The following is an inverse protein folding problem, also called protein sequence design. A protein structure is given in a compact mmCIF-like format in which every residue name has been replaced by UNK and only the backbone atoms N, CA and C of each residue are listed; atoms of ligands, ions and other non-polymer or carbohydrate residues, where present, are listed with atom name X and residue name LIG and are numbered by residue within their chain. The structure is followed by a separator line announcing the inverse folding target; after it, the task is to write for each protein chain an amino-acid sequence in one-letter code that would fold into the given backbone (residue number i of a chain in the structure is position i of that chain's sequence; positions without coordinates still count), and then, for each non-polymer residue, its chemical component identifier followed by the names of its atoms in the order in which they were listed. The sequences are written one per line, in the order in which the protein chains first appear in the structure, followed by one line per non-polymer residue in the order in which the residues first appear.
data_IF_379439302283
#
_entry.id   IF_379439302283
#
_cell.length_a   1.000
_cell.length_b   1.000
_cell.length_c   1.000
_cell.angle_alpha   90.00
_cell.angle_beta   90.00
_cell.angle_gamma   90.00
#
_symmetry.space_group_name_H-M   'P 1'
#
loop_
_entity.id
_entity.type
_entity.pdbx_description
1 polymer ?
#
# COMPACT_ATOMS: atom_id res chain seq x y z
N UNK A 1 -9.49 17.64 5.61
CA UNK A 1 -8.27 16.53 5.49
C UNK A 1 -7.35 15.68 6.64
N UNK A 2 -7.19 14.59 6.51
CA UNK A 2 -6.50 13.96 8.11
C UNK A 2 -4.66 14.68 7.41
N UNK A 3 -4.69 14.43 6.23
CA UNK A 3 -3.27 14.59 6.15
C UNK A 3 -2.88 16.05 6.89
N UNK A 4 -3.56 17.10 6.43
CA UNK A 4 -3.63 18.52 6.23
C UNK A 4 -3.59 18.81 7.96
N UNK A 5 -4.76 17.88 8.91
CA UNK A 5 -4.59 18.14 10.31
C UNK A 5 -3.35 17.45 11.05
N UNK A 6 -2.89 16.30 10.62
CA UNK A 6 -1.75 15.75 10.90
C UNK A 6 -0.66 17.00 10.79
N UNK A 7 -0.51 17.25 9.61
CA UNK A 7 0.63 18.35 9.41
C UNK A 7 0.62 19.73 10.25
N UNK A 8 -0.81 20.35 10.44
CA UNK A 8 -0.70 21.51 11.31
C UNK A 8 -0.93 21.32 12.91
N UNK A 9 -1.22 20.08 13.25
CA UNK A 9 -0.68 19.77 14.75
C UNK A 9 0.89 19.53 14.94
N UNK A 10 1.66 19.40 13.92
CA UNK A 10 2.93 19.15 14.02
C UNK A 10 3.44 20.00 14.04
N UNK A 11 3.44 20.82 13.27
CA UNK A 11 3.53 22.63 12.97
C UNK A 11 3.56 23.41 14.29
N UNK A 12 2.40 23.45 14.72
CA UNK A 12 1.91 23.65 16.45
C UNK A 12 3.16 23.53 17.61
N UNK A 13 2.98 21.62 17.23
CA UNK A 13 3.79 21.19 18.30
C UNK A 13 5.37 21.13 18.40
N UNK A 14 5.68 21.46 16.99
CA UNK A 14 7.46 21.58 16.65
C UNK A 14 8.07 20.27 16.69
N UNK A 15 7.31 19.36 17.10
CA UNK A 15 7.77 17.87 17.01
C UNK A 15 8.46 17.73 15.70
N UNK A 16 9.60 17.23 15.37
CA UNK A 16 10.22 16.81 14.48
C UNK A 16 9.22 15.39 13.66
N UNK A 17 8.73 15.54 12.21
CA UNK A 17 8.44 14.40 11.52
C UNK A 17 8.35 14.03 10.13
N UNK A 18 8.32 12.85 9.59
CA UNK A 18 8.69 12.54 8.03
C UNK A 18 7.35 12.45 8.07
N UNK A 19 6.88 13.40 6.29
CA UNK A 19 5.76 13.14 5.34
C UNK A 19 6.31 12.43 4.00
N UNK A 20 5.95 10.97 3.78
CA UNK A 20 6.43 10.32 2.64
C UNK A 20 4.59 10.50 2.02
N UNK A 21 5.22 11.08 0.64
CA UNK A 21 3.84 10.76 -0.81
C UNK A 21 4.39 9.83 -1.41
N UNK A 22 3.62 8.86 -1.91
CA UNK A 22 4.25 7.48 -2.52
C UNK A 22 3.61 7.60 -3.99
N UNK A 23 4.20 8.11 -5.07
CA UNK A 23 3.59 7.78 -6.25
C UNK A 23 2.87 6.67 -6.79
N UNK A 24 1.45 6.34 -6.94
CA UNK A 24 0.87 5.22 -6.61
C UNK A 24 1.32 4.63 -8.78
N UNK A 25 1.24 5.76 -9.70
CA UNK A 25 2.09 4.83 -11.10
C UNK A 25 3.08 4.32 -10.78
N UNK A 26 3.79 4.67 -9.94
CA UNK A 26 5.10 4.27 -10.26
C UNK A 26 5.49 2.78 -9.27
N UNK A 27 4.37 2.81 -8.05
CA UNK A 27 4.22 1.65 -7.36
C UNK A 27 3.47 0.78 -8.27
N UNK A 28 2.60 1.05 -9.08
CA UNK A 28 1.53 -0.05 -10.26
C UNK A 28 2.88 -0.61 -10.78
N UNK A 29 3.81 0.37 -11.39
CA UNK A 29 4.92 -0.19 -12.55
C UNK A 29 5.74 -1.04 -12.05
N UNK A 30 5.85 -1.17 -10.56
CA UNK A 30 6.98 -1.60 -9.82
C UNK A 30 6.74 -2.84 -9.27
N UNK A 31 5.60 -3.19 -9.02
CA UNK A 31 5.05 -4.11 -7.76
C UNK A 31 5.94 -6.11 -8.57
N UNK A 32 6.54 -6.36 -7.69
CA UNK A 32 7.09 -7.28 -8.02
C UNK A 32 6.17 -8.80 -8.02
N UNK A 33 6.36 -9.18 -9.06
CA UNK A 33 5.66 -10.64 -8.91
C UNK A 33 6.23 -11.68 -8.54
N UNK A 34 7.36 -11.88 -7.69
CA UNK A 34 7.43 -12.62 -6.75
C UNK A 34 7.13 -12.14 -5.41
N UNK A 35 6.88 -11.55 -4.59
CA UNK A 35 6.04 -10.61 -4.00
C UNK A 35 4.58 -11.45 -3.47
N UNK A 36 4.31 -10.90 -5.46
CA UNK A 36 2.65 -10.69 -5.40
C UNK A 36 2.31 -12.72 -5.26
N UNK A 37 2.96 -13.00 -5.37
CA UNK A 37 2.56 -14.45 -6.37
C UNK A 37 2.60 -15.35 -4.09
N UNK A 38 3.38 -14.91 -3.21
CA UNK A 38 3.77 -15.03 -2.45
C UNK A 38 2.25 -14.53 -1.38
N UNK A 39 2.35 -13.24 -1.49
CA UNK A 39 0.81 -12.67 -0.92
C UNK A 39 0.00 -13.60 -2.17
N UNK A 40 -0.34 -14.08 -2.64
CA UNK A 40 -1.45 -14.69 -2.92
C UNK A 40 -2.21 -15.90 -2.19
N UNK A 41 -0.70 -16.26 -2.27
CA UNK A 41 -0.50 -17.74 -1.40
C UNK A 41 -1.17 -17.64 -0.12
N UNK A 42 -0.44 -16.86 0.63
CA UNK A 42 -1.11 -16.61 1.87
C UNK A 42 -2.17 -15.86 2.41
N UNK A 43 -2.57 -15.72 0.93
CA UNK A 43 -4.31 -14.87 0.74
C UNK A 43 -5.40 -16.00 0.81
N UNK A 44 -4.61 -17.11 0.96
CA UNK A 44 -5.65 -18.40 0.17
C UNK A 44 -6.01 -19.00 -0.94
N UNK A 45 -5.01 -18.21 -2.35
CA UNK A 45 -5.50 -18.56 -3.46
C UNK A 45 -4.83 -20.11 -4.06
N UNK A 46 -5.22 -20.77 -4.47
CA UNK A 46 -4.91 -22.18 -4.93
C UNK A 46 -4.37 -22.02 -5.48
N UNK A 47 -2.95 -23.04 -6.24
CA UNK A 47 -1.87 -23.16 -6.95
C UNK A 47 -2.51 -22.89 -8.66
N UNK A 48 -3.55 -23.33 -8.72
CA UNK A 48 -4.34 -23.13 -9.98
C UNK A 48 -4.94 -21.78 -10.44
N UNK A 49 -5.04 -20.58 -9.42
CA UNK A 49 -5.59 -19.47 -9.62
C UNK A 49 -4.13 -18.44 -9.89
N UNK A 50 -3.09 -19.14 -8.69
CA UNK A 50 -2.35 -18.54 -8.87
C UNK A 50 -0.82 -18.59 -10.18
N UNK A 51 -1.28 -19.73 -10.87
CA UNK A 51 -0.93 -19.72 -12.05
C UNK A 51 -1.21 -19.14 -13.13
N UNK A 52 -2.72 -18.97 -13.26
CA UNK A 52 -3.45 -18.07 -14.28
C UNK A 52 -3.30 -16.65 -14.24
N UNK A 53 -3.18 -16.11 -12.63
CA UNK A 53 -2.47 -15.08 -12.80
C UNK A 53 -1.03 -14.66 -13.58
N UNK A 54 -0.58 -15.78 -12.73
CA UNK A 54 1.08 -15.38 -13.41
C UNK A 54 0.97 -15.14 -14.59
N UNK A 55 0.21 -16.61 -15.44
CA UNK A 55 0.43 -16.53 -16.85
C UNK A 55 -0.25 -15.00 -17.83
N UNK A 56 -1.28 -14.60 -16.75
CA UNK A 56 -2.30 -12.82 -17.28
C UNK A 56 -1.14 -12.19 -17.10
N UNK A 57 0.04 -11.98 -15.75
CA UNK A 57 0.81 -11.05 -16.19
C UNK A 57 2.02 -11.33 -17.10
N UNK A 58 2.62 -12.46 -17.29
CA UNK A 58 3.12 -12.74 -18.32
C UNK A 58 2.92 -13.24 -19.48
N UNK A 59 2.14 -12.99 -20.10
CA UNK A 59 1.35 -13.27 -21.70
C UNK A 59 1.86 -11.90 -22.61
N UNK A 60 1.72 -10.64 -21.88
CA UNK A 60 1.27 -9.97 -22.42
C UNK A 60 2.36 -8.51 -22.83
N UNK A 61 3.43 -9.34 -22.72
CA UNK A 61 4.96 -8.71 -22.86
C UNK A 61 5.72 -8.96 -23.80
N UNK A 62 6.23 -8.06 -24.55
CA UNK A 62 7.04 -8.44 -25.50
C UNK A 62 8.82 -8.55 -25.10
N UNK A 63 9.06 -8.27 -23.67
CA UNK A 63 10.14 -8.12 -23.27
C UNK A 63 10.04 -8.98 -21.93
N UNK A 64 11.22 -9.93 -21.48
CA UNK A 64 11.47 -10.76 -20.11
C UNK A 64 10.75 -9.27 -18.40
N UNK A 65 9.92 -9.32 -18.73
CA UNK A 65 9.55 -8.22 -17.03
C UNK A 65 9.29 -9.28 -16.15
N UNK A 66 9.62 -8.77 -15.10
CA UNK A 66 9.76 -9.73 -13.62
C UNK A 66 8.40 -8.34 -12.22
N UNK A 67 8.26 -7.48 -13.27
CA UNK A 67 7.70 -6.61 -12.32
C UNK A 67 6.69 -5.84 -13.27
N UNK A 68 5.75 -5.00 -12.36
CA UNK A 68 4.71 -4.02 -12.65
C UNK A 68 3.65 -4.45 -13.08
N UNK A 69 2.15 -4.42 -12.98
CA UNK A 69 1.29 -4.15 -13.27
C UNK A 69 0.81 -3.99 -14.50
N UNK A 70 -0.55 -4.90 -15.15
CA UNK A 70 -1.08 -3.70 -16.36
C UNK A 70 -1.79 -2.69 -16.65
N UNK A 71 -1.67 -1.98 -16.83
CA UNK A 71 -2.64 -0.60 -17.16
C UNK A 71 -3.91 -1.27 -18.11
N UNK A 72 -4.94 -0.94 -17.84
CA UNK A 72 -5.96 -1.21 -18.51
C UNK A 72 -6.72 -2.87 -18.54
N UNK A 73 -6.05 -3.51 -17.85
CA UNK A 73 -6.55 -4.82 -17.55
C UNK A 73 -7.62 -5.11 -16.11
N UNK A 74 -8.43 -5.67 -16.16
CA UNK A 74 -9.47 -5.58 -15.03
C UNK A 74 -8.89 -6.27 -13.99
N UNK A 75 -8.08 -6.78 -13.89
CA UNK A 75 -6.98 -7.86 -13.30
C UNK A 75 -6.06 -7.17 -12.25
N UNK A 76 -5.12 -6.27 -13.09
CA UNK A 76 -4.67 -5.39 -12.22
C UNK A 76 -4.86 -4.71 -11.34
N UNK A 77 -5.84 -3.68 -11.18
CA UNK A 77 -6.22 -3.02 -10.18
C UNK A 77 -7.09 -3.77 -8.73
N UNK A 78 -7.48 -5.11 -8.81
CA UNK A 78 -7.38 -5.73 -8.17
C UNK A 78 -6.22 -6.32 -6.97
N UNK A 79 -5.27 -6.63 -7.48
CA UNK A 79 -3.46 -7.20 -7.47
C UNK A 79 -3.05 -5.97 -6.75
N UNK A 80 -3.53 -4.73 -7.33
CA UNK A 80 -2.47 -4.02 -6.71
C UNK A 80 -3.91 -3.29 -5.43
N UNK A 81 -5.20 -3.72 -5.26
CA UNK A 81 -5.35 -3.63 -4.45
C UNK A 81 -4.77 -4.35 -2.96
N UNK A 82 -4.50 -5.45 -3.55
CA UNK A 82 -4.04 -6.82 -2.34
C UNK A 82 -2.83 -6.04 -1.97
N UNK A 83 -1.59 -5.39 -2.58
CA UNK A 83 -0.43 -5.18 -2.74
C UNK A 83 -0.70 -4.14 -1.77
N UNK A 84 -1.21 -2.62 -1.96
CA UNK A 84 -1.73 -1.50 -1.28
C UNK A 84 -2.55 -2.43 0.17
N UNK A 85 -2.64 -3.40 0.40
CA UNK A 85 -3.68 -4.09 1.62
C UNK A 85 -2.39 -4.01 2.49
N UNK A 86 -1.67 -5.12 1.66
CA UNK A 86 -0.05 -6.15 2.16
C UNK A 86 0.48 -4.79 3.00
N UNK A 87 1.11 -3.93 2.06
CA UNK A 87 1.57 -2.44 3.05
C UNK A 87 1.06 -1.76 3.93
N UNK A 88 -0.18 -1.90 4.08
CA UNK A 88 -0.98 -1.04 5.21
C UNK A 88 -0.69 -2.19 6.38
N UNK A 89 -1.07 -3.35 6.43
CA UNK A 89 -0.74 -4.29 7.55
C UNK A 89 0.72 -4.22 7.98
N UNK A 90 1.91 -4.23 7.20
CA UNK A 90 3.08 -4.53 7.48
C UNK A 90 3.52 -3.06 7.80
N UNK A 91 2.66 -1.30 7.72
CA UNK A 91 3.25 -0.60 8.50
C UNK A 91 2.39 -0.57 10.02
N UNK A 92 1.52 -0.74 9.69
CA UNK A 92 0.11 -1.33 11.45
C UNK A 92 1.58 -2.11 12.07
N UNK A 93 2.18 -2.95 11.69
CA UNK A 93 2.96 -4.07 12.20
C UNK A 93 4.07 -3.50 12.71
N UNK A 94 4.68 -2.46 12.00
CA UNK A 94 5.85 -1.79 12.70
C UNK A 94 5.45 -0.68 13.68
N UNK A 95 4.63 -0.29 13.77
CA UNK A 95 3.61 0.95 14.20
C UNK A 95 3.45 0.13 15.94
N UNK A 96 3.23 -1.08 15.27
CA UNK A 96 2.73 -1.80 16.50
C UNK A 96 4.44 -2.30 17.65
N UNK A 97 5.52 -2.63 16.60
CA UNK A 97 6.57 -3.65 17.16
C UNK A 97 7.53 -2.17 17.60
N UNK A 98 6.69 -0.63 17.30
CA UNK A 98 7.53 0.22 17.71
C UNK A 98 8.79 0.88 17.01
N UNK A 99 9.14 -0.40 15.72
CA UNK A 99 9.51 0.15 14.71
C UNK A 99 9.50 1.61 13.92
N UNK A 100 8.20 2.21 13.99
CA UNK A 100 7.78 3.39 13.24
C UNK A 100 6.80 4.45 14.46
N UNK A 101 6.80 5.31 14.37
CA UNK A 101 5.82 6.14 15.13
C UNK A 101 4.96 7.02 14.54
N UNK A 102 3.52 6.53 14.78
CA UNK A 102 2.58 7.62 13.94
C UNK A 102 2.39 8.80 14.46
N UNK A 103 1.63 9.54 13.52
CA UNK A 103 0.84 10.80 13.83
C UNK A 103 -0.42 10.38 15.22
N UNK A 104 0.03 10.95 16.19
CA UNK A 104 -1.46 11.33 16.97
C UNK A 104 -2.53 12.71 16.97
N UNK A 105 -3.15 12.01 16.67
CA UNK A 105 -4.74 12.99 16.82
C UNK A 105 -5.79 12.74 17.65
N UNK A 106 -5.25 13.91 18.74
CA UNK A 106 -6.40 13.93 19.32
C UNK A 106 -7.67 14.35 19.26
N UNK A 107 -8.81 13.36 19.93
CA UNK A 107 -10.11 13.81 19.71
C UNK A 107 -10.35 14.84 20.82
N UNK A 108 -11.21 15.75 21.20
CA UNK A 108 -12.05 16.09 22.67
C UNK A 108 -12.74 14.95 23.06
N UNK A 109 -12.87 13.46 23.32
CA UNK A 109 -13.94 13.07 23.59
C UNK A 109 -13.07 12.05 24.56
N UNK A 110 -10.96 12.29 24.59
CA UNK A 110 -9.86 11.78 25.20
C UNK A 110 -9.74 10.41 24.72
N UNK A 111 -10.24 10.06 23.28
CA UNK A 111 -9.19 9.21 22.48
C UNK A 111 -8.24 9.33 21.43
N UNK A 112 -7.21 9.23 21.52
CA UNK A 112 -6.20 9.31 20.90
C UNK A 112 -5.94 8.80 19.56
N UNK A 113 -6.46 8.62 17.56
CA UNK A 113 -6.38 8.27 17.09
C UNK A 113 -4.82 8.10 16.48
N UNK A 114 -4.09 7.11 16.45
CA UNK A 114 -2.53 7.30 15.65
C UNK A 114 -2.57 6.63 14.59
N UNK A 115 -2.19 7.58 13.48
CA UNK A 115 -2.07 7.97 12.00
C UNK A 115 -0.89 7.51 11.46
N UNK A 116 -0.73 6.37 10.99
CA UNK A 116 0.99 5.71 10.50
C UNK A 116 0.69 6.24 8.95
N UNK A 117 0.07 5.85 8.27
CA UNK A 117 -0.23 6.11 6.33
C UNK A 117 -2.04 6.35 6.50
N UNK A 118 -1.98 7.05 5.20
CA UNK A 118 -2.86 7.29 4.39
C UNK A 118 -3.40 6.85 3.01
N UNK A 119 -4.34 5.50 2.74
CA UNK A 119 -4.09 5.65 1.41
C UNK A 119 -5.68 6.25 0.66
N UNK A 120 -5.33 6.88 -0.14
CA UNK A 120 -6.60 7.59 -1.10
C UNK A 120 -6.47 6.72 -2.38
N UNK A 121 -7.94 6.72 -2.77
CA UNK A 121 -8.38 6.35 -4.14
C UNK A 121 -8.10 8.03 -5.12
N UNK A 122 -7.13 7.81 -6.12
CA UNK A 122 -7.65 9.14 -7.25
C UNK A 122 -8.42 8.65 -7.78
N UNK A 123 -9.81 8.89 -7.32
CA UNK A 123 -10.42 8.84 -8.56
C UNK A 123 -10.80 10.02 -9.93
N UNK A 124 -10.05 9.71 -10.69
CA UNK A 124 -9.53 10.76 -12.05
C UNK A 124 -11.29 10.85 -12.11
#
# INVERSE_FOLDING_TARGET
MIANECLDRRLKTSLPGLLCKLDVEKVFDHVNWGFLMQLLERSGFSAKRRRWIFFCLSTVRFFESSRGLRRGDPLSPLLFVLVMEALGRMLDKAVHEGRMLGFHIGNLEGRSLVVSHLLFAATA
#
